data_IF_982158155083
#
_entry.id   IF_982158155083
#
_cell.length_a   1.000
_cell.length_b   1.000
_cell.length_c   1.000
_cell.angle_alpha   90.00
_cell.angle_beta   90.00
_cell.angle_gamma   90.00
#
_symmetry.space_group_name_H-M   'P 1'
#
loop_
_entity.id
_entity.type
_entity.pdbx_description
1 polymer ?
#
# COMPACT_ATOMS: atom_id res chain seq x y z
N UNK A 1 19.63 -69.40 0.37
CA UNK A 1 18.57 -69.85 -0.41
C UNK A 1 17.49 -69.74 0.07
N UNK A 2 16.51 -68.66 -0.29
CA UNK A 2 15.28 -68.88 -1.04
C UNK A 2 14.15 -69.41 -0.46
N UNK A 3 13.24 -68.90 -0.23
CA UNK A 3 12.19 -68.83 -0.57
C UNK A 3 11.16 -69.84 0.61
N UNK A 4 10.29 -69.51 1.40
CA UNK A 4 8.84 -68.93 1.82
C UNK A 4 7.86 -70.01 1.09
N UNK A 5 6.90 -70.26 1.92
CA UNK A 5 5.44 -70.51 1.96
C UNK A 5 5.47 -71.67 3.28
N UNK A 6 3.71 -71.80 4.14
CA UNK A 6 2.73 -70.97 3.89
C UNK A 6 1.81 -71.09 4.54
N UNK A 7 1.09 -69.60 4.92
CA UNK A 7 -0.18 -69.46 6.14
C UNK A 7 -1.11 -70.49 6.03
N UNK A 8 -1.73 -70.29 7.51
CA UNK A 8 -2.86 -70.03 8.21
C UNK A 8 -2.56 -69.60 9.68
N UNK A 9 -3.38 -68.54 9.90
CA UNK A 9 -4.57 -67.78 10.34
C UNK A 9 -4.89 -68.56 11.93
N UNK A 10 -4.82 -67.96 12.92
CA UNK A 10 -6.08 -66.90 13.51
C UNK A 10 -5.59 -66.47 15.11
N UNK A 11 -6.03 -65.74 15.38
CA UNK A 11 -6.52 -64.78 16.61
C UNK A 11 -5.20 -64.93 17.62
N UNK A 12 -4.42 -63.59 17.92
CA UNK A 12 -5.18 -63.46 19.09
C UNK A 12 -3.63 -61.94 19.14
N UNK A 13 -3.87 -60.77 18.63
CA UNK A 13 -3.18 -59.81 19.30
C UNK A 13 -4.35 -58.87 19.89
N UNK A 14 -4.13 -58.00 21.02
CA UNK A 14 -3.44 -57.88 21.91
C UNK A 14 -2.89 -56.19 20.98
N UNK A 15 -3.05 -55.39 21.35
CA UNK A 15 -1.82 -54.09 21.51
C UNK A 15 -1.70 -53.71 20.22
N UNK A 16 -3.00 -52.40 19.80
CA UNK A 16 -2.38 -51.57 18.97
C UNK A 16 -3.42 -50.41 18.58
N UNK A 17 -4.39 -49.79 20.01
CA UNK A 17 -5.22 -48.44 19.64
C UNK A 17 -4.28 -47.34 20.45
N UNK A 18 -3.12 -47.14 19.95
CA UNK A 18 -2.54 -46.03 20.21
C UNK A 18 -1.87 -45.26 19.28
N UNK A 19 -1.62 -45.98 17.85
CA UNK A 19 -0.77 -45.43 17.01
C UNK A 19 -1.39 -45.09 15.62
N UNK A 20 -2.57 -44.93 15.44
CA UNK A 20 -2.91 -44.16 14.41
C UNK A 20 -4.04 -43.01 14.26
N UNK A 21 -3.64 -42.25 15.63
CA UNK A 21 -4.23 -40.56 15.95
C UNK A 21 -3.40 -39.70 15.80
N UNK A 22 -2.19 -39.77 15.31
CA UNK A 22 -1.11 -38.96 14.95
C UNK A 22 -0.21 -38.29 14.15
N UNK A 23 -1.05 -38.68 12.83
CA UNK A 23 -0.98 -38.20 11.53
C UNK A 23 -1.87 -37.63 10.95
N UNK A 24 -2.61 -36.99 11.56
CA UNK A 24 -3.41 -35.68 10.80
C UNK A 24 -3.36 -34.47 11.12
N UNK A 25 -2.03 -34.17 11.65
CA UNK A 25 -1.43 -33.22 11.86
C UNK A 25 -0.47 -32.47 11.15
N UNK A 26 -0.98 -32.15 10.02
CA UNK A 26 -0.33 -30.34 9.29
C UNK A 26 -0.72 -30.42 7.87
N UNK A 27 -2.25 -30.12 7.95
CA UNK A 27 -2.92 -29.36 6.44
C UNK A 27 -3.40 -28.22 7.29
N UNK A 28 -2.84 -27.54 7.94
CA UNK A 28 -3.38 -25.33 8.52
C UNK A 28 -3.26 -25.53 6.87
N UNK A 29 -4.55 -25.72 6.41
CA UNK A 29 -5.24 -24.64 5.53
C UNK A 29 -6.03 -23.48 6.30
N UNK A 30 -4.95 -22.61 6.79
CA UNK A 30 -4.99 -20.66 7.05
C UNK A 30 -5.94 -20.28 5.96
N UNK A 31 -7.05 -20.82 6.05
CA UNK A 31 -8.45 -20.23 5.71
C UNK A 31 -8.78 -19.29 6.80
N UNK A 32 -7.97 -18.03 7.71
CA UNK A 32 -8.94 -17.63 8.42
C UNK A 32 -8.60 -16.04 8.33
N UNK A 33 -9.83 -15.00 7.80
CA UNK A 33 -10.08 -13.55 7.37
C UNK A 33 -10.74 -13.46 6.72
N UNK A 34 -11.61 -13.71 5.96
CA UNK A 34 -12.45 -13.09 4.95
C UNK A 34 -13.50 -12.10 6.20
N UNK A 35 -13.07 -10.59 5.76
CA UNK A 35 -13.94 -9.66 6.66
C UNK A 35 -12.68 -8.88 6.84
N UNK A 36 -11.63 -9.09 7.61
CA UNK A 36 -10.42 -7.81 8.06
C UNK A 36 -9.80 -7.72 6.83
N UNK A 37 -9.37 -9.07 6.14
CA UNK A 37 -7.99 -8.74 4.92
C UNK A 37 -8.44 -7.70 3.63
N UNK A 38 -9.52 -7.62 3.72
CA UNK A 38 -9.93 -6.57 2.78
C UNK A 38 -10.50 -5.06 2.65
N UNK A 39 -10.53 -4.36 4.46
CA UNK A 39 -10.49 -3.55 5.32
C UNK A 39 -8.87 -3.03 4.93
N UNK A 40 -8.20 -3.72 4.96
CA UNK A 40 -6.61 -3.91 5.29
C UNK A 40 -5.51 -3.61 3.94
N UNK A 41 -5.74 -3.53 2.83
CA UNK A 41 -5.25 -3.42 1.54
C UNK A 41 -4.47 -1.47 1.63
N UNK A 42 -6.01 -0.83 1.18
CA UNK A 42 -4.83 0.60 1.02
C UNK A 42 -5.04 0.89 2.67
N UNK A 43 -5.65 1.36 3.88
CA UNK A 43 -4.58 1.53 4.90
C UNK A 43 -3.18 1.17 5.00
N UNK A 44 -3.27 -0.04 5.24
CA UNK A 44 -1.74 -0.98 5.32
C UNK A 44 -0.73 -0.47 4.18
N UNK A 45 -1.40 0.02 2.82
CA UNK A 45 -0.63 0.44 1.83
C UNK A 45 -0.24 1.51 2.18
N UNK A 46 -0.92 2.93 2.64
CA UNK A 46 -0.82 3.89 3.11
C UNK A 46 0.53 4.22 4.10
N UNK A 47 0.33 3.07 4.63
CA UNK A 47 1.13 2.78 5.78
C UNK A 47 2.38 2.67 6.27
N UNK A 48 2.34 1.26 4.79
CA UNK A 48 4.10 0.88 4.05
C UNK A 48 3.99 -0.32 4.68
N UNK A 49 2.80 -1.14 5.28
CA UNK A 49 3.51 -2.29 6.17
C UNK A 49 4.40 -3.79 5.05
N UNK A 50 4.25 -3.40 3.53
CA UNK A 50 4.77 -4.50 2.62
C UNK A 50 6.06 -3.61 2.67
N UNK A 51 6.66 -2.52 2.74
CA UNK A 51 7.42 -2.06 2.75
C UNK A 51 8.12 -2.23 3.91
N UNK A 52 7.47 -2.52 5.18
CA UNK A 52 8.60 -2.40 6.65
C UNK A 52 8.50 -3.70 6.88
N UNK A 53 7.95 -4.51 6.30
CA UNK A 53 7.86 -6.07 5.91
C UNK A 53 9.01 -6.68 5.29
N UNK A 54 9.94 -6.00 4.51
CA UNK A 54 10.62 -6.17 3.59
C UNK A 54 11.90 -5.57 4.15
N UNK A 55 12.26 -4.35 5.24
CA UNK A 55 12.80 -3.36 5.27
C UNK A 55 13.99 -3.80 6.60
N UNK A 56 15.17 -4.06 6.41
CA UNK A 56 16.20 -4.45 6.48
C UNK A 56 17.65 -4.21 6.56
N UNK A 57 18.26 -4.65 7.45
CA UNK A 57 19.67 -3.80 7.15
C UNK A 57 20.90 -4.44 5.60
N UNK A 58 20.32 -3.85 4.92
CA UNK A 58 21.05 -3.49 3.88
C UNK A 58 19.99 -3.95 2.53
N UNK A 59 18.94 -4.13 3.07
CA UNK A 59 17.93 -4.47 1.80
C UNK A 59 17.57 -2.79 1.29
N UNK A 60 17.25 -3.15 -0.12
CA UNK A 60 17.49 -1.50 -0.81
C UNK A 60 16.56 -0.88 -0.54
N UNK A 61 16.69 0.56 -1.17
CA UNK A 61 15.56 1.50 -0.73
C UNK A 61 14.40 1.72 -1.55
N UNK A 62 13.33 1.54 -0.86
CA UNK A 62 12.10 1.79 -0.76
C UNK A 62 11.05 3.22 -0.83
N UNK A 63 10.17 3.21 -1.60
CA UNK A 63 9.81 4.68 -1.11
C UNK A 63 8.50 4.35 -1.77
N UNK A 64 7.56 5.19 -0.79
CA UNK A 64 5.95 5.48 -1.52
C UNK A 64 5.41 6.80 -0.53
N UNK A 65 4.71 7.31 -1.67
CA UNK A 65 4.05 8.28 -1.72
C UNK A 65 2.65 8.61 -1.66
N UNK A 66 1.45 9.11 -1.12
CA UNK A 66 0.20 9.18 -1.30
C UNK A 66 -0.31 10.43 -0.76
N UNK A 67 -0.66 11.33 -2.58
CA UNK A 67 -1.37 12.55 -2.23
C UNK A 67 -2.93 11.84 -2.15
N UNK A 68 -3.60 12.51 -0.88
CA UNK A 68 -5.02 12.64 -1.25
C UNK A 68 -5.33 14.28 -1.81
N UNK A 69 -5.94 13.96 -2.52
CA UNK A 69 -6.64 15.23 -3.56
C UNK A 69 -8.11 15.28 -3.26
N UNK A 70 -8.44 15.03 -1.78
CA UNK A 70 -9.72 14.55 -1.47
C UNK A 70 -10.06 13.25 -2.36
N UNK A 71 -10.43 12.32 -1.31
CA UNK A 71 -10.28 10.85 -1.72
C UNK A 71 -11.49 10.54 -2.46
N UNK A 72 -12.30 10.79 -2.81
CA UNK A 72 -13.28 10.82 -3.97
C UNK A 72 -13.56 11.47 -4.89
N UNK A 73 -12.45 12.17 -5.11
CA UNK A 73 -11.69 13.07 -6.58
C UNK A 73 -11.12 12.58 -7.02
N UNK A 74 -9.64 12.70 -5.94
CA UNK A 74 -8.27 11.87 -6.36
C UNK A 74 -7.71 11.27 -5.04
N UNK A 75 -7.15 10.21 -5.02
CA UNK A 75 -5.85 9.75 -5.01
C UNK A 75 -4.66 9.47 -5.55
N UNK A 76 -3.60 9.83 -5.35
CA UNK A 76 -2.51 9.25 -6.13
C UNK A 76 -1.61 8.96 -5.78
N UNK A 77 -0.54 8.15 -6.22
CA UNK A 77 0.45 7.06 -5.35
C UNK A 77 1.52 7.28 -6.51
N UNK A 78 2.72 7.07 -5.31
CA UNK A 78 4.05 6.68 -6.42
C UNK A 78 4.55 5.58 -5.28
N UNK A 79 4.84 4.94 -6.55
CA UNK A 79 5.56 3.71 -5.25
C UNK A 79 7.54 3.72 -6.28
N UNK A 80 8.62 4.21 -5.60
CA UNK A 80 9.98 4.10 -6.50
C UNK A 80 10.56 2.63 -5.53
N UNK A 81 11.15 1.82 -6.51
CA UNK A 81 11.63 0.69 -5.98
C UNK A 81 12.82 0.25 -7.28
N UNK A 82 13.85 -0.47 -6.49
CA UNK A 82 15.15 -0.49 -7.53
C UNK A 82 14.22 -1.49 -9.03
N UNK A 83 15.10 -1.19 -9.78
CA UNK A 83 14.55 -2.10 -11.26
C UNK A 83 15.00 -3.31 -10.74
N UNK A 84 14.37 -4.37 -11.26
CA UNK A 84 14.69 -5.69 -11.70
C UNK A 84 15.89 -6.26 -12.26
N UNK A 85 16.12 -5.45 -13.40
CA UNK A 85 16.66 -5.62 -14.38
C UNK A 85 17.69 -4.00 -14.95
N UNK A 86 18.99 -4.16 -14.74
CA UNK A 86 19.58 -2.69 -15.30
C UNK A 86 19.72 -2.16 -13.88
N UNK A 87 21.09 -1.46 -13.62
CA UNK A 87 20.94 -0.54 -12.46
C UNK A 87 19.96 0.59 -12.31
N UNK A 88 19.60 0.96 -11.36
CA UNK A 88 17.96 1.78 -11.14
C UNK A 88 17.27 1.72 -10.63
N UNK A 89 16.17 2.51 -10.74
CA UNK A 89 14.77 2.76 -9.62
C UNK A 89 13.92 2.63 -10.64
N UNK A 90 12.64 2.17 -10.98
CA UNK A 90 11.51 2.08 -11.43
C UNK A 90 10.27 2.60 -10.68
N UNK A 91 9.83 3.93 -10.80
CA UNK A 91 8.85 4.80 -10.29
C UNK A 91 7.47 3.82 -11.21
N UNK A 92 6.42 3.44 -9.94
CA UNK A 92 5.36 3.38 -10.44
C UNK A 92 3.92 4.45 -9.87
N UNK A 93 3.58 5.23 -10.90
CA UNK A 93 2.47 6.18 -10.47
C UNK A 93 1.10 5.21 -10.71
N UNK A 94 0.21 6.13 -9.64
CA UNK A 94 -1.27 5.34 -9.90
C UNK A 94 -2.34 6.49 -9.44
N UNK A 95 -3.21 6.91 -10.34
CA UNK A 95 -4.45 7.67 -9.81
C UNK A 95 -5.62 7.29 -9.28
N UNK A 96 -5.93 7.10 -8.26
CA UNK A 96 -7.32 6.33 -7.86
C UNK A 96 -8.51 7.73 -8.05
N UNK A 97 -9.43 7.25 -8.76
CA UNK A 97 -10.18 8.37 -8.69
C UNK A 97 -12.25 7.64 -9.11
N UNK A 98 -13.23 8.84 -9.20
CA UNK A 98 -14.00 8.20 -9.75
C UNK A 98 -14.07 8.28 -11.15
N UNK A 99 -14.34 6.77 -11.50
CA UNK A 99 -14.00 5.90 -12.58
C UNK A 99 -13.87 6.25 -14.07
N UNK A 100 -13.05 6.51 -14.50
CA UNK A 100 -13.06 6.68 -15.89
C UNK A 100 -13.05 5.03 -16.52
N UNK A 101 -13.45 3.96 -16.74
CA UNK A 101 -13.74 2.80 -16.86
C UNK A 101 -13.68 2.43 -18.22
N UNK A 102 -13.33 3.05 -19.54
CA UNK A 102 -13.58 2.98 -21.00
C UNK A 102 -12.03 2.53 -21.10
N UNK A 103 -10.70 2.14 -20.46
CA UNK A 103 -9.70 1.34 -21.16
C UNK A 103 -9.09 0.71 -20.13
N UNK A 104 -9.62 -0.37 -19.52
CA UNK A 104 -8.59 -1.11 -18.35
C UNK A 104 -8.47 -2.46 -19.24
N UNK A 105 -7.38 -2.32 -19.79
CA UNK A 105 -6.26 -3.62 -20.58
C UNK A 105 -5.77 -4.61 -19.32
N UNK A 106 -6.66 -5.52 -18.68
CA UNK A 106 -6.22 -6.22 -18.03
C UNK A 106 -5.00 -7.11 -18.40
N UNK A 107 -3.70 -6.90 -17.81
CA UNK A 107 -2.61 -7.40 -18.34
C UNK A 107 -2.47 -8.40 -17.11
N UNK A 108 -2.47 -10.23 -18.25
CA UNK A 108 -2.50 -11.06 -17.75
C UNK A 108 -1.24 -11.66 -16.83
N UNK A 109 -0.27 -10.83 -17.03
CA UNK A 109 1.15 -10.76 -15.96
C UNK A 109 0.88 -10.27 -14.72
N UNK A 110 -0.15 -9.70 -14.28
CA UNK A 110 -0.57 -8.76 -12.87
C UNK A 110 -1.06 -9.57 -11.46
N UNK A 111 -0.69 -11.14 -12.28
CA UNK A 111 -1.00 -11.20 -10.54
C UNK A 111 0.19 -12.31 -10.46
N UNK A 112 1.32 -11.40 -10.37
CA UNK A 112 2.34 -11.93 -9.28
C UNK A 112 2.83 -10.77 -8.80
N UNK A 113 2.34 -9.98 -7.85
CA UNK A 113 3.22 -9.47 -6.95
C UNK A 113 2.42 -7.78 -6.54
N UNK A 114 1.50 -6.87 -6.98
CA UNK A 114 1.09 -5.92 -6.46
C UNK A 114 -0.29 -5.90 -5.59
N UNK A 115 -0.21 -5.78 -4.13
CA UNK A 115 -1.82 -5.56 -3.66
C UNK A 115 -2.62 -4.56 -4.10
N UNK A 116 -2.02 -3.82 -4.75
CA UNK A 116 -3.83 -2.66 -5.44
C UNK A 116 -4.24 -3.47 -5.85
N UNK A 117 -4.05 -4.04 -7.17
CA UNK A 117 -4.46 -5.09 -8.19
C UNK A 117 -5.84 -5.87 -7.38
N UNK A 118 -5.46 -6.95 -6.43
CA UNK A 118 -6.55 -6.61 -5.76
C UNK A 118 -8.17 -6.36 -5.60
N UNK A 119 -7.85 -4.96 -5.65
CA UNK A 119 -8.78 -3.89 -5.66
C UNK A 119 -9.58 -3.37 -6.70
N UNK A 120 -9.93 -3.98 -7.78
CA UNK A 120 -10.72 -4.57 -8.77
C UNK A 120 -12.19 -3.69 -8.66
N UNK A 121 -12.45 -2.11 -8.45
CA UNK A 121 -12.58 -1.12 -9.26
C UNK A 121 -11.71 -0.01 -9.41
N UNK A 122 -10.82 0.16 -8.81
CA UNK A 122 -10.10 0.93 -8.27
C UNK A 122 -9.03 0.94 -9.54
N UNK A 123 -9.08 0.82 -10.99
CA UNK A 123 -7.81 0.46 -11.90
C UNK A 123 -7.62 2.29 -12.95
N UNK A 124 -7.81 3.04 -11.70
CA UNK A 124 -6.90 4.56 -12.34
C UNK A 124 -5.70 4.29 -12.95
N UNK A 125 -5.19 5.41 -13.86
CA UNK A 125 -4.70 5.74 -14.93
C UNK A 125 -3.34 5.05 -14.31
N UNK A 126 -2.48 4.52 -14.86
CA UNK A 126 -1.46 3.93 -14.06
C UNK A 126 -0.02 4.88 -14.81
N UNK A 127 1.27 4.97 -14.63
CA UNK A 127 2.34 5.17 -15.31
C UNK A 127 3.42 4.55 -14.70
N UNK A 128 4.26 4.14 -15.80
CA UNK A 128 6.21 3.70 -15.53
C UNK A 128 6.92 4.28 -15.75
N UNK A 129 7.83 4.49 -14.82
CA UNK A 129 9.09 5.31 -15.30
C UNK A 129 10.35 5.14 -14.97
N UNK A 130 11.20 5.36 -15.58
CA UNK A 130 12.79 4.38 -15.40
C UNK A 130 13.43 5.71 -14.33
N UNK A 131 14.02 5.65 -13.22
CA UNK A 131 14.62 7.05 -12.62
C UNK A 131 16.40 6.13 -12.34
N UNK A 132 17.03 7.15 -12.84
CA UNK A 132 18.62 6.47 -12.27
C UNK A 132 19.04 7.34 -10.86
N UNK A 133 20.09 7.01 -10.29
CA UNK A 133 20.64 7.01 -9.29
C UNK A 133 20.75 8.45 -8.79
N UNK A 134 21.03 9.62 -9.66
CA UNK A 134 21.36 11.02 -9.66
C UNK A 134 19.67 11.09 -9.44
N UNK A 135 18.35 11.10 -9.78
CA UNK A 135 17.11 10.68 -9.95
C UNK A 135 17.36 10.72 -8.28
N UNK A 136 17.47 9.67 -7.83
CA UNK A 136 17.03 9.18 -6.36
C UNK A 136 17.87 10.30 -5.55
N UNK A 137 18.68 10.73 -5.19
CA UNK A 137 19.81 11.40 -5.00
C UNK A 137 18.77 12.97 -4.57
N UNK A 138 18.32 13.61 -5.97
CA UNK A 138 17.76 14.66 -6.20
C UNK A 138 16.12 14.11 -5.09
N UNK A 139 15.91 13.48 -5.18
CA UNK A 139 14.49 12.93 -4.31
C UNK A 139 14.96 13.42 -2.89
N UNK A 140 16.10 12.17 -2.26
CA UNK A 140 16.34 12.34 -0.97
C UNK A 140 17.08 14.19 -0.39
N UNK A 141 17.40 15.11 -1.53
CA UNK A 141 17.51 16.24 -1.42
C UNK A 141 16.26 17.04 -0.82
N UNK A 142 15.86 16.79 -1.77
CA UNK A 142 13.80 17.06 -1.22
C UNK A 142 12.85 16.45 -0.25
N UNK A 143 13.62 15.15 0.19
CA UNK A 143 12.76 14.68 1.07
C UNK A 143 13.38 15.31 2.48
N UNK A 144 14.55 15.56 2.56
CA UNK A 144 15.21 16.42 3.77
C UNK A 144 14.94 17.63 3.91
N UNK A 145 14.51 18.18 2.67
CA UNK A 145 13.80 19.72 2.80
C UNK A 145 12.90 19.99 3.26
N UNK A 146 11.78 18.58 3.05
CA UNK A 146 10.52 18.90 3.22
C UNK A 146 10.22 18.20 4.75
N UNK A 147 11.39 18.09 5.29
CA UNK A 147 11.57 17.40 6.83
C UNK A 147 11.06 15.88 7.20
N UNK A 148 10.83 15.24 5.77
CA UNK A 148 10.51 13.30 6.25
C UNK A 148 11.30 12.76 7.16
N UNK A 149 12.22 13.43 7.16
CA UNK A 149 13.43 12.54 8.25
C UNK A 149 13.10 13.01 10.02
N UNK A 150 12.30 14.47 9.90
CA UNK A 150 11.72 14.55 11.13
C UNK A 150 10.85 13.65 11.84
N UNK A 151 10.40 13.53 13.21
CA UNK A 151 9.40 13.03 13.79
C UNK A 151 8.19 12.91 13.30
N UNK A 152 7.59 12.49 13.12
CA UNK A 152 6.29 12.04 12.30
C UNK A 152 5.27 13.18 12.93
N UNK A 153 4.43 13.89 12.95
CA UNK A 153 3.42 14.74 13.39
C UNK A 153 2.42 14.04 14.28
N UNK A 154 2.64 13.35 15.76
CA UNK A 154 2.23 12.18 16.32
C UNK A 154 0.95 13.17 16.23
N UNK A 155 -0.48 12.80 16.44
CA UNK A 155 -1.88 12.58 16.45
C UNK A 155 -2.34 13.78 15.55
N UNK A 156 -1.78 13.96 14.29
CA UNK A 156 -2.24 14.55 13.22
C UNK A 156 -3.21 13.74 12.34
N UNK A 157 -4.65 14.66 12.40
CA UNK A 157 -5.69 14.06 12.30
C UNK A 157 -6.02 14.28 10.80
N UNK A 158 -6.09 12.83 9.99
CA UNK A 158 -6.60 13.44 8.24
C UNK A 158 -7.72 12.41 7.83
N UNK A 159 -8.63 13.51 7.40
CA UNK A 159 -9.87 12.66 6.82
C UNK A 159 -9.75 13.06 5.42
N UNK A 160 -10.22 11.89 5.02
CA UNK A 160 -10.55 11.36 3.43
C UNK A 160 -11.12 13.11 2.68
N UNK A 161 -11.52 14.09 2.93
CA UNK A 161 -11.85 15.04 2.48
C UNK A 161 -10.97 15.96 2.28
N UNK A 162 -10.03 15.95 3.03
CA UNK A 162 -8.82 16.80 3.42
C UNK A 162 -7.62 16.50 2.18
N UNK A 163 -6.63 17.81 1.82
CA UNK A 163 -5.58 17.49 1.21
C UNK A 163 -4.45 17.36 1.82
N UNK A 164 -4.06 15.99 2.01
CA UNK A 164 -2.85 15.70 2.58
C UNK A 164 -1.83 15.05 2.01
N UNK A 165 -0.57 14.72 2.63
CA UNK A 165 0.66 13.33 1.83
C UNK A 165 0.89 12.85 3.22
N UNK A 166 0.81 11.74 3.06
CA UNK A 166 2.07 10.37 3.75
C UNK A 166 3.13 9.83 2.73
N UNK A 167 4.13 9.61 3.45
CA UNK A 167 5.29 9.17 2.94
C UNK A 167 5.59 8.04 3.57
N UNK A 168 6.02 6.80 2.98
CA UNK A 168 6.98 5.61 4.24
C UNK A 168 8.18 5.90 2.92
N UNK A 169 9.06 5.03 3.51
CA UNK A 169 10.28 4.75 2.93
C UNK A 169 11.28 3.59 4.19
N UNK A 170 12.10 2.75 3.29
CA UNK A 170 12.74 1.79 3.69
C UNK A 170 14.22 2.45 3.11
N UNK A 171 14.76 3.38 3.93
CA UNK A 171 16.50 4.07 3.05
C UNK A 171 17.27 3.54 4.59
N UNK A 172 18.48 3.14 3.88
CA UNK A 172 19.62 2.10 4.50
C UNK A 172 19.01 0.82 5.50
N UNK A 173 17.52 0.37 5.26
CA UNK A 173 17.17 -0.62 5.99
C UNK A 173 16.51 -0.17 7.30
N UNK A 174 16.23 1.34 7.36
CA UNK A 174 15.61 2.34 8.22
C UNK A 174 14.04 2.65 7.57
N UNK A 175 12.57 2.14 8.51
CA UNK A 175 11.53 3.24 8.25
C UNK A 175 11.53 3.88 8.57
N UNK A 176 11.03 4.99 7.55
CA UNK A 176 10.29 6.52 8.06
C UNK A 176 9.52 6.47 7.65
N UNK A 177 8.44 7.08 8.42
CA UNK A 177 7.46 7.97 7.69
C UNK A 177 6.78 9.18 8.08
N UNK A 178 6.27 10.10 7.25
CA UNK A 178 5.60 11.01 7.52
C UNK A 178 4.69 11.52 7.28
N UNK A 179 3.91 12.50 7.81
CA UNK A 179 2.34 12.69 6.64
C UNK A 179 2.17 14.50 7.15
N UNK A 180 2.04 14.88 6.12
CA UNK A 180 1.20 16.67 5.66
C UNK A 180 -0.02 16.43 4.99
N UNK A 181 -0.22 17.88 6.44
CA UNK A 181 -2.28 18.59 5.79
C UNK A 181 -1.86 19.83 5.58
N UNK A 182 -2.69 19.97 4.35
CA UNK A 182 -3.02 21.05 3.82
C UNK A 182 -4.67 21.75 4.78
N UNK A 183 -4.46 23.28 5.38
CA UNK A 183 -3.36 24.18 4.82
C UNK A 183 -2.72 23.94 6.11
N UNK A 184 -1.39 23.72 6.13
CA UNK A 184 0.12 23.85 7.02
C UNK A 184 1.16 24.65 6.38
N UNK A 185 2.12 25.37 7.37
CA UNK A 185 3.53 25.62 7.31
C UNK A 185 4.24 24.31 6.58
N UNK A 186 3.88 22.86 7.34
CA UNK A 186 4.72 21.93 6.85
C UNK A 186 4.37 21.94 5.29
N UNK A 187 2.75 21.67 5.19
CA UNK A 187 2.56 21.41 3.94
C UNK A 187 2.86 22.14 2.51
N UNK A 188 3.37 23.05 2.90
CA UNK A 188 3.26 24.71 1.75
C UNK A 188 4.92 24.80 1.68
N UNK A 189 5.29 24.01 2.78
CA UNK A 189 7.15 23.55 2.75
C UNK A 189 7.49 22.08 1.62
N UNK A 190 6.68 21.77 1.35
CA UNK A 190 7.12 20.41 0.34
C UNK A 190 7.86 21.04 -0.62
N UNK A 191 9.11 19.92 -1.21
CA UNK A 191 9.75 20.21 -2.74
C UNK A 191 9.25 18.93 -3.27
N UNK A 192 9.72 18.02 -2.51
CA UNK A 192 8.83 16.35 -3.48
C UNK A 192 7.88 16.44 -4.39
N UNK A 193 6.54 16.77 -3.63
CA UNK A 193 5.81 16.87 -4.55
C UNK A 193 6.04 17.20 -6.19
N UNK A 194 6.57 18.04 -6.39
CA UNK A 194 6.52 18.91 -8.16
C UNK A 194 7.64 18.20 -8.92
N UNK A 195 8.78 17.43 -7.93
CA UNK A 195 9.51 16.66 -8.70
C UNK A 195 8.85 14.82 -9.52
N UNK A 196 8.04 14.93 -8.19
CA UNK A 196 7.24 13.84 -8.31
C UNK A 196 6.29 13.71 -9.15
N UNK A 197 5.41 15.16 -9.68
CA UNK A 197 4.79 15.60 -10.50
C UNK A 197 5.32 15.89 -11.88
N UNK A 198 6.72 15.90 -11.93
CA UNK A 198 7.77 15.90 -12.39
C UNK A 198 8.02 14.58 -13.44
N UNK A 199 7.98 13.56 -12.95
CA UNK A 199 7.75 12.31 -13.25
C UNK A 199 6.38 11.24 -13.66
N UNK A 200 5.86 12.13 -13.68
CA UNK A 200 4.41 11.42 -13.28
C UNK A 200 3.91 11.20 -14.91
N UNK A 201 3.82 10.46 -15.45
CA UNK A 201 3.37 10.46 -16.76
C UNK A 201 1.89 9.66 -17.48
N UNK A 202 1.20 10.07 -15.93
CA UNK A 202 -0.33 9.23 -15.65
C UNK A 202 -1.34 10.53 -16.79
N UNK A 203 -0.97 11.39 -17.11
CA UNK A 203 -1.71 12.31 -18.04
C UNK A 203 -2.96 12.53 -17.33
N UNK A 204 -2.81 12.57 -16.18
CA UNK A 204 -3.84 12.90 -15.42
C UNK A 204 -3.64 14.44 -14.65
N UNK A 205 -4.66 15.44 -14.87
CA UNK A 205 -4.52 16.63 -14.25
C UNK A 205 -4.08 16.23 -12.53
N UNK A 206 -3.21 17.55 -11.61
CA UNK A 206 -3.35 17.14 -10.14
C UNK A 206 -5.14 17.84 -9.58
N UNK A 207 -5.08 17.71 -9.00
CA UNK A 207 -6.28 18.11 -8.17
C UNK A 207 -5.76 18.97 -7.35
N UNK A 208 -5.66 20.24 -7.22
CA UNK A 208 -4.75 21.02 -6.59
C UNK A 208 -5.04 21.42 -4.96
N UNK A 209 -4.24 21.33 -3.88
CA UNK A 209 -4.66 21.83 -2.93
C UNK A 209 -5.40 22.98 -2.65
N UNK A 210 -6.36 23.91 -1.99
CA UNK A 210 -7.60 24.58 -2.15
C UNK A 210 -8.40 24.27 -1.04
N UNK A 211 -8.93 25.65 -0.42
CA UNK A 211 -10.37 25.24 0.47
C UNK A 211 -11.29 25.41 -0.49
N UNK A 212 -11.49 24.43 0.35
CA UNK A 212 -13.51 23.73 -0.88
C UNK A 212 -14.80 23.29 0.66
N UNK A 213 -15.51 23.63 -0.26
CA UNK A 213 -16.80 23.94 0.47
C UNK A 213 -17.39 21.93 0.22
N UNK A 214 -18.31 22.35 1.53
CA UNK A 214 -18.95 20.90 1.17
C UNK A 214 -20.00 20.62 0.10
N UNK A 215 -20.26 20.99 -0.72
CA UNK A 215 -21.19 21.42 -1.86
C UNK A 215 -19.89 21.10 -2.80
N UNK A 216 -18.70 21.39 -2.77
CA UNK A 216 -17.79 20.85 -3.65
C UNK A 216 -17.25 19.44 -3.50
N UNK A 217 -17.45 19.17 -2.39
CA UNK A 217 -16.94 17.98 -2.36
C UNK A 217 -17.97 16.75 -2.44
N UNK A 218 -19.27 17.22 -1.87
CA UNK A 218 -20.12 16.17 -1.96
C UNK A 218 -21.06 16.32 -3.03
N UNK A 219 -21.72 17.00 -3.77
CA UNK A 219 -22.31 18.12 -4.71
C UNK A 219 -23.44 18.39 -3.80
N UNK A 220 -25.02 18.45 -4.87
CA UNK A 220 -26.06 18.91 -4.24
C UNK A 220 -26.87 18.25 -3.29
N UNK A 221 -27.77 18.39 -2.83
CA UNK A 221 -28.76 17.82 -1.83
C UNK A 221 -29.06 16.33 -2.37
N UNK A 222 -29.01 16.15 -3.50
CA UNK A 222 -29.54 15.00 -4.47
C UNK A 222 -28.31 14.19 -4.74
N UNK A 223 -26.66 14.52 -4.16
CA UNK A 223 -26.36 13.19 -4.84
C UNK A 223 -25.76 12.22 -3.58
N UNK A 224 -26.17 11.33 -4.46
CA UNK A 224 -26.94 9.84 -3.85
C UNK A 224 -25.31 9.19 -3.17
N UNK A 225 -23.70 9.60 -4.23
CA UNK A 225 -22.46 9.45 -3.63
C UNK A 225 -22.09 9.36 -2.44
N UNK A 226 -22.65 8.48 -1.59
CA UNK A 226 -21.54 8.32 -0.19
C UNK A 226 -20.67 7.82 -0.27
N UNK A 227 -19.57 7.93 -1.26
CA UNK A 227 -18.21 7.31 -0.97
C UNK A 227 -17.94 7.65 0.19
N UNK A 228 -16.76 6.05 0.63
CA UNK A 228 -16.57 6.08 1.72
C UNK A 228 -15.55 7.07 2.18
N UNK A 229 -16.29 7.64 3.50
CA UNK A 229 -15.42 8.61 4.44
C UNK A 229 -14.44 7.51 5.39
N UNK A 230 -13.55 7.71 5.54
CA UNK A 230 -12.15 7.60 6.82
C UNK A 230 -11.40 8.82 7.00
N UNK A 231 -10.85 8.56 7.97
CA UNK A 231 -9.87 8.92 9.33
C UNK A 231 -8.83 8.21 9.46
N UNK A 232 -7.99 8.89 9.43
CA UNK A 232 -6.45 8.48 9.52
C UNK A 232 -6.10 9.14 11.37
N UNK A 233 -4.89 9.06 12.34
CA UNK A 233 -4.48 9.39 12.68
C UNK A 233 -2.85 8.64 13.01
N UNK A 234 -2.10 10.11 12.71
CA UNK A 234 -0.49 9.74 12.55
C UNK A 234 -0.35 9.42 13.74
N UNK A 235 1.18 8.37 13.95
CA UNK A 235 1.47 7.71 15.25
C UNK A 235 2.74 8.27 15.05
N UNK A 236 3.69 7.71 16.26
CA UNK A 236 5.58 8.02 15.88
C UNK A 236 6.07 7.47 14.77
N UNK A 237 5.33 6.61 14.11
CA UNK A 237 6.32 6.15 12.69
C UNK A 237 5.39 4.98 11.84
N UNK A 238 4.29 5.49 11.62
CA UNK A 238 3.20 4.90 10.90
C UNK A 238 2.00 5.62 11.53
N UNK A 239 0.88 4.73 10.88
CA UNK A 239 -0.87 5.19 11.18
C UNK A 239 -0.83 4.55 12.92
N UNK A 240 -1.72 5.54 13.82
CA UNK A 240 -2.09 4.91 15.27
C UNK A 240 -3.31 4.68 15.31
N UNK A 241 -3.87 5.16 14.32
CA UNK A 241 -5.39 4.38 14.33
C UNK A 241 -6.26 5.24 12.82
N UNK A 242 -7.13 3.93 12.60
CA UNK A 242 -8.01 3.87 11.37
C UNK A 242 -9.93 4.17 11.67
N UNK A 243 -10.37 5.12 11.66
CA UNK A 243 -11.66 5.38 11.44
C UNK A 243 -12.65 5.29 10.06
N UNK A 244 -13.67 4.68 10.46
CA UNK A 244 -14.89 5.21 9.28
C UNK A 244 -15.84 6.01 10.10
N UNK A 245 -16.22 7.09 8.83
CA UNK A 245 -17.00 8.17 9.49
C UNK A 245 -18.48 7.53 8.97
N UNK A 246 -19.22 7.58 9.48
CA UNK A 246 -20.69 6.63 9.31
C UNK A 246 -21.33 7.51 7.89
#
# INVERSE_FOLDING_TARGET
MSYAIIRCISRVARGAVVALAAVLSSCSYAGHDDALSQRFTWFSYINGDDIRARCAKGSTDLYRFVYNGIYIKQARTYDIAPASQGGGFVLRARVLGPSDLSDVTLDPGAIIGDPLDILAPFAGRKARGTLSARDIDALDERLVTSGFFQPAPKGLYLRSEDFFWTAVACVNGRVTFNAWKYPSDGFNALTFPALLFSWDETGVAINPPRAVSEFEIYGGPDSKDHAPQFTLTVGENGLAGIGTLF
#
